data_IF_812248500581
#
_entry.id   IF_812248500581
#
_cell.length_a   1.000
_cell.length_b   1.000
_cell.length_c   1.000
_cell.angle_alpha   90.00
_cell.angle_beta   90.00
_cell.angle_gamma   90.00
#
_symmetry.space_group_name_H-M   'P 1'
#
loop_
_entity.id
_entity.type
_entity.pdbx_description
1 polymer ?
#
# COMPACT_ATOMS: atom_id res chain seq x y z
N UNK A 1 -37.98 8.40 -6.11
CA UNK A 1 -36.52 9.33 -6.31
C UNK A 1 -36.46 10.79 -5.55
N UNK A 2 -35.59 10.46 -4.52
CA UNK A 2 -35.39 11.36 -3.88
C UNK A 2 -34.28 12.49 -4.31
N UNK A 3 -35.25 13.54 -4.71
CA UNK A 3 -34.33 14.45 -5.63
C UNK A 3 -33.34 15.15 -4.85
N UNK A 4 -32.30 15.25 -5.66
CA UNK A 4 -30.39 15.46 -5.01
C UNK A 4 -30.59 16.24 -3.88
N UNK A 5 -30.32 15.83 -2.56
CA UNK A 5 -29.69 16.59 -1.63
C UNK A 5 -28.57 16.76 -2.33
N UNK A 6 -27.95 18.06 -2.37
CA UNK A 6 -27.07 18.25 -2.91
C UNK A 6 -25.86 18.16 -1.81
N UNK A 7 -24.83 18.31 -2.21
CA UNK A 7 -23.46 17.83 -1.63
C UNK A 7 -23.55 18.57 -0.69
N UNK A 8 -22.85 17.51 0.85
CA UNK A 8 -23.07 18.47 1.84
C UNK A 8 -21.79 19.83 1.58
N UNK A 9 -22.25 20.89 2.13
CA UNK A 9 -21.24 21.89 2.23
C UNK A 9 -20.14 22.05 2.78
N UNK A 10 -19.07 22.12 2.04
CA UNK A 10 -17.51 21.85 2.52
C UNK A 10 -17.25 23.33 3.60
N UNK A 11 -16.70 22.40 4.56
CA UNK A 11 -16.33 23.62 5.57
C UNK A 11 -14.80 24.42 5.18
N UNK A 12 -14.73 25.86 5.39
CA UNK A 12 -14.03 26.77 4.39
C UNK A 12 -12.47 25.98 4.56
N UNK A 13 -11.80 25.02 5.49
CA UNK A 13 -10.77 24.33 5.60
C UNK A 13 -10.72 23.44 4.27
N UNK A 14 -11.84 22.22 4.41
CA UNK A 14 -11.55 21.79 3.35
C UNK A 14 -11.74 22.23 1.80
N UNK A 15 -12.64 23.39 1.62
CA UNK A 15 -11.87 23.93 0.35
C UNK A 15 -10.71 24.26 -0.06
N UNK A 16 -9.98 24.69 1.67
CA UNK A 16 -8.49 24.89 1.30
C UNK A 16 -7.45 23.78 0.90
N UNK A 17 -7.88 22.94 1.15
CA UNK A 17 -7.07 21.51 0.51
C UNK A 17 -7.15 20.91 -0.95
N UNK A 18 -8.19 21.84 -1.57
CA UNK A 18 -8.97 21.96 -2.97
C UNK A 18 -9.89 20.21 -3.24
N UNK A 19 -10.55 20.04 -4.55
CA UNK A 19 -11.26 19.19 -4.69
C UNK A 19 -10.59 18.06 -5.84
N UNK A 20 -10.00 17.06 -5.26
CA UNK A 20 -8.95 16.41 -6.29
C UNK A 20 -9.42 15.55 -7.64
N UNK A 21 -11.16 15.18 -7.40
CA UNK A 21 -12.01 14.93 -8.15
C UNK A 21 -13.22 16.00 -9.25
N UNK A 22 -13.71 15.66 -10.33
CA UNK A 22 -14.40 16.47 -11.30
C UNK A 22 -15.79 16.05 -10.93
N UNK A 23 -16.63 16.47 -11.21
CA UNK A 23 -18.46 16.01 -11.09
C UNK A 23 -18.15 14.85 -12.45
N UNK A 24 -17.58 14.74 -13.51
CA UNK A 24 -18.08 13.99 -13.82
C UNK A 24 -17.14 12.71 -13.12
N UNK A 25 -15.85 12.82 -12.83
CA UNK A 25 -15.56 11.27 -11.72
C UNK A 25 -16.58 10.78 -10.38
N UNK A 26 -17.08 11.73 -10.32
CA UNK A 26 -17.77 11.69 -9.25
C UNK A 26 -19.27 10.91 -8.79
N UNK A 27 -19.73 11.18 -10.65
CA UNK A 27 -20.62 10.39 -11.06
C UNK A 27 -20.13 8.97 -11.38
N UNK A 28 -19.48 8.63 -12.11
CA UNK A 28 -18.78 7.63 -12.54
C UNK A 28 -18.26 6.95 -11.36
N UNK A 29 -18.00 7.36 -10.50
CA UNK A 29 -17.63 6.59 -8.81
C UNK A 29 -18.81 6.19 -7.84
N UNK A 30 -20.17 6.64 -8.33
CA UNK A 30 -21.44 6.06 -8.05
C UNK A 30 -21.77 4.94 -8.64
N UNK A 31 -21.25 4.71 -9.81
CA UNK A 31 -21.84 3.42 -10.37
C UNK A 31 -20.86 2.43 -10.43
N UNK A 32 -19.65 2.62 -9.65
CA UNK A 32 -18.71 2.09 -9.39
C UNK A 32 -19.05 0.73 -8.58
N UNK A 33 -18.60 -0.87 -8.45
CA UNK A 33 -18.89 -1.61 -7.62
C UNK A 33 -17.37 -2.72 -7.88
N UNK A 34 -16.81 -2.87 -6.67
CA UNK A 34 -15.74 -3.83 -6.46
C UNK A 34 -15.93 -5.20 -7.06
N UNK A 35 -15.25 -5.66 -7.88
CA UNK A 35 -15.44 -6.57 -8.59
C UNK A 35 -14.04 -7.43 -8.00
N UNK A 36 -13.96 -8.94 -7.57
CA UNK A 36 -12.13 -9.52 -7.38
C UNK A 36 -13.06 -10.86 -7.44
N UNK A 37 -11.19 -11.45 -7.94
CA UNK A 37 -11.90 -13.16 -8.65
C UNK A 37 -10.90 -13.68 -8.02
N UNK A 38 -10.27 -14.91 -8.27
CA UNK A 38 -9.58 -15.79 -7.44
C UNK A 38 -9.21 -15.84 -5.69
N UNK A 39 -8.74 -16.98 -5.62
CA UNK A 39 -8.72 -17.34 -4.08
C UNK A 39 -6.97 -17.71 -3.46
N UNK A 40 -6.19 -16.91 -2.89
CA UNK A 40 -5.30 -17.37 -2.19
C UNK A 40 -4.97 -18.69 -1.56
N UNK A 41 -3.62 -19.49 -1.47
CA UNK A 41 -3.46 -20.51 -0.79
C UNK A 41 -4.00 -20.81 0.87
N UNK A 42 -3.50 -19.44 1.32
CA UNK A 42 -4.00 -19.88 3.30
C UNK A 42 -5.46 -18.73 3.66
N UNK A 43 -5.76 -18.34 2.27
CA UNK A 43 -7.20 -17.58 2.89
C UNK A 43 -8.22 -18.60 3.37
N UNK A 44 -8.67 -19.46 2.56
CA UNK A 44 -9.55 -20.47 2.80
C UNK A 44 -9.31 -21.33 4.61
N UNK A 45 -8.50 -21.67 4.96
CA UNK A 45 -8.21 -22.17 6.00
C UNK A 45 -8.15 -21.03 7.16
N UNK A 46 -7.49 -19.56 6.61
CA UNK A 46 -7.61 -17.99 7.27
C UNK A 46 -9.03 -17.80 7.51
N UNK A 47 -9.91 -18.00 6.71
CA UNK A 47 -11.33 -17.51 6.88
C UNK A 47 -12.06 -18.34 8.24
N UNK A 48 -11.64 -19.62 8.61
CA UNK A 48 -12.04 -19.83 9.99
C UNK A 48 -11.93 -18.79 11.08
N UNK A 49 -10.70 -18.12 11.29
CA UNK A 49 -9.93 -17.46 12.28
C UNK A 49 -10.47 -15.94 11.96
N UNK A 50 -10.89 -15.53 10.54
CA UNK A 50 -11.19 -14.40 10.50
C UNK A 50 -12.40 -14.14 10.88
N UNK A 51 -13.45 -15.36 10.46
CA UNK A 51 -14.86 -15.15 10.66
C UNK A 51 -15.06 -14.86 12.22
N UNK A 52 -14.07 -15.57 13.02
CA UNK A 52 -14.45 -15.72 14.27
C UNK A 52 -13.86 -14.53 15.07
N UNK A 53 -12.88 -13.82 14.26
CA UNK A 53 -12.53 -12.89 14.56
C UNK A 53 -13.40 -11.55 14.67
N UNK A 54 -14.50 -11.65 13.59
CA UNK A 54 -15.42 -10.58 13.24
C UNK A 54 -16.35 -10.36 14.11
N UNK A 55 -16.98 -11.71 14.42
CA UNK A 55 -17.86 -12.05 16.04
C UNK A 55 -16.81 -10.72 17.19
N UNK A 56 -16.13 -10.72 17.18
CA UNK A 56 -15.21 -9.49 18.31
C UNK A 56 -15.32 -8.27 18.11
N UNK A 57 -15.71 -7.56 16.42
CA UNK A 57 -15.23 -6.40 16.27
C UNK A 57 -17.59 -5.89 16.49
N UNK A 58 -17.59 -4.46 17.57
CA UNK A 58 -18.65 -4.47 17.68
C UNK A 58 -19.41 -4.00 15.88
N UNK A 59 -20.72 -4.25 15.95
CA UNK A 59 -21.53 -3.15 14.93
C UNK A 59 -21.21 -1.79 14.67
N UNK A 60 -21.21 -1.36 15.53
CA UNK A 60 -20.86 0.40 15.29
C UNK A 60 -19.59 0.27 15.02
N UNK A 61 -18.46 -0.09 15.24
CA UNK A 61 -17.19 0.20 14.01
C UNK A 61 -17.43 -0.09 12.89
N UNK A 62 -16.74 0.88 12.37
CA UNK A 62 -16.96 1.40 10.91
C UNK A 62 -15.70 0.68 10.56
N UNK A 63 -15.76 -0.18 9.27
CA UNK A 63 -14.64 -1.00 8.23
C UNK A 63 -13.20 -0.13 8.25
N UNK A 64 -13.75 1.46 7.79
CA UNK A 64 -12.19 2.54 7.76
C UNK A 64 -12.07 2.14 9.00
N UNK A 65 -12.30 2.35 10.30
CA UNK A 65 -11.88 2.65 11.50
C UNK A 65 -11.12 1.01 11.77
N UNK A 66 -11.84 -0.12 11.44
CA UNK A 66 -10.56 -1.04 11.65
C UNK A 66 -9.48 -1.12 10.42
N UNK A 67 -9.28 -0.98 8.86
CA UNK A 67 -8.65 -0.41 8.23
C UNK A 67 -7.35 0.31 8.90
N UNK A 68 -7.78 1.76 9.87
CA UNK A 68 -6.82 2.77 10.28
C UNK A 68 -6.10 2.78 11.19
N UNK A 69 -7.17 1.34 11.97
CA UNK A 69 -6.47 0.83 14.12
C UNK A 69 -5.24 0.13 13.16
N UNK A 70 -5.42 -1.07 12.04
CA UNK A 70 -4.44 -2.00 11.66
C UNK A 70 -3.75 -1.40 11.11
N UNK A 71 -3.26 -0.45 10.18
CA UNK A 71 -2.64 0.71 10.03
C UNK A 71 -1.73 1.62 10.89
N UNK A 72 -2.23 1.95 12.08
CA UNK A 72 -1.51 2.65 13.03
C UNK A 72 -0.88 1.78 13.41
N UNK A 73 -1.38 0.30 13.75
CA UNK A 73 -0.22 -0.49 14.56
C UNK A 73 1.00 -0.82 13.77
N UNK A 74 0.77 -1.50 12.21
CA UNK A 74 1.72 -1.49 11.35
C UNK A 74 2.69 -0.66 11.20
N UNK A 75 2.13 1.35 11.29
CA UNK A 75 3.41 1.82 11.27
C UNK A 75 3.73 1.97 12.88
N UNK A 76 3.63 2.11 13.63
CA UNK A 76 3.93 2.23 15.16
C UNK A 76 5.24 0.96 15.52
N UNK A 77 4.94 -0.26 14.74
CA UNK A 77 5.58 -1.36 15.18
C UNK A 77 6.76 -1.33 14.11
N UNK A 78 6.69 -0.92 12.83
CA UNK A 78 8.06 -0.62 12.31
C UNK A 78 8.58 0.52 12.45
N UNK A 79 8.22 1.93 12.85
CA UNK A 79 9.00 2.57 13.48
C UNK A 79 9.85 2.50 14.32
N UNK A 80 9.05 1.57 15.50
CA UNK A 80 10.06 1.45 16.36
C UNK A 80 11.40 0.51 15.36
N UNK A 81 11.01 -0.31 14.88
CA UNK A 81 12.40 -1.16 14.06
C UNK A 81 13.17 -0.01 13.49
N UNK A 82 12.63 0.79 12.90
CA UNK A 82 13.40 2.01 11.97
C UNK A 82 14.42 2.61 13.09
N UNK A 83 14.00 3.30 14.18
CA UNK A 83 14.41 3.92 15.23
C UNK A 83 15.98 3.11 15.57
N UNK A 84 15.56 1.78 15.81
CA UNK A 84 17.04 0.81 16.30
C UNK A 84 17.60 0.51 14.81
N UNK A 85 16.90 0.29 13.68
CA UNK A 85 18.11 0.18 12.40
C UNK A 85 17.65 1.44 11.53
N UNK A 86 18.19 2.38 11.66
CA UNK A 86 18.37 3.60 10.64
C UNK A 86 19.03 2.99 9.16
N UNK A 87 19.98 2.45 9.46
CA UNK A 87 20.75 2.08 8.12
C UNK A 87 20.35 0.99 7.46
N UNK A 88 19.64 -0.13 8.43
CA UNK A 88 19.16 -1.21 8.21
C UNK A 88 20.45 -2.07 7.78
N UNK A 89 21.46 -2.49 8.76
CA UNK A 89 22.34 -2.73 9.08
C UNK A 89 22.72 -3.66 10.80
N UNK A 90 22.17 -2.32 11.44
CA UNK A 90 22.11 -2.85 12.97
C UNK A 90 21.37 -4.18 13.60
N UNK A 91 21.48 -4.58 14.53
CA UNK A 91 20.81 -5.35 15.36
C UNK A 91 19.93 -4.79 16.33
N UNK A 92 18.66 -5.32 16.15
CA UNK A 92 17.74 -4.30 17.29
C UNK A 92 17.65 -5.64 18.12
N UNK A 93 16.89 -4.69 19.36
CA UNK A 93 16.64 -6.04 20.50
C UNK A 93 15.60 -6.98 19.99
N UNK A 94 15.52 -8.52 19.89
CA UNK A 94 14.82 -9.35 20.15
C UNK A 94 13.22 -8.99 19.53
N UNK A 95 12.78 -8.10 21.35
CA UNK A 95 11.08 -7.40 21.22
C UNK A 95 10.46 -6.74 20.27
N UNK A 96 11.61 -6.07 19.46
CA UNK A 96 11.08 -5.07 18.10
C UNK A 96 10.52 -6.18 17.31
N UNK A 97 11.60 -7.12 16.95
CA UNK A 97 10.68 -8.29 15.77
C UNK A 97 10.02 -8.98 16.24
N UNK A 98 9.87 -9.13 17.32
CA UNK A 98 8.50 -9.68 17.74
C UNK A 98 7.50 -8.91 17.51
N UNK A 99 7.25 -7.43 17.72
CA UNK A 99 6.73 -6.51 18.03
C UNK A 99 5.90 -5.93 16.30
N UNK A 100 7.24 -6.34 15.45
CA UNK A 100 6.74 -6.66 13.92
C UNK A 100 5.77 -7.91 13.16
N UNK A 101 6.58 -8.82 13.95
CA UNK A 101 5.37 -10.05 13.95
C UNK A 101 3.89 -9.91 14.29
N UNK A 102 3.75 -9.41 15.42
CA UNK A 102 2.45 -9.25 15.65
C UNK A 102 2.00 -7.76 15.31
N UNK A 103 2.48 -7.02 15.13
CA UNK A 103 2.19 -6.05 14.03
C UNK A 103 1.65 -5.87 12.77
N UNK A 104 2.20 -6.83 11.75
CA UNK A 104 1.78 -7.25 10.85
C UNK A 104 0.87 -8.64 10.67
N UNK A 105 0.85 -9.58 11.85
CA UNK A 105 0.12 -10.08 11.70
C UNK A 105 -1.52 -9.52 12.05
N UNK A 106 -1.49 -8.54 13.04
CA UNK A 106 -2.66 -7.98 13.59
C UNK A 106 -3.21 -7.36 12.28
N UNK A 107 -2.07 -6.25 11.68
CA UNK A 107 -2.46 -5.88 10.25
C UNK A 107 -3.44 -6.72 9.22
N UNK A 108 -2.48 -7.12 8.76
CA UNK A 108 -3.88 -8.70 7.69
C UNK A 108 -4.85 -9.08 8.21
N UNK A 109 -5.06 -9.19 10.06
CA UNK A 109 -5.96 -9.76 10.33
C UNK A 109 -7.24 -8.81 10.21
N UNK A 110 -6.96 -7.16 10.56
CA UNK A 110 -7.65 -6.19 10.29
C UNK A 110 -8.22 -5.93 8.82
N UNK A 111 -7.11 -6.05 8.20
CA UNK A 111 -7.61 -5.85 6.41
C UNK A 111 -8.49 -6.83 6.33
N UNK A 112 -8.01 -8.08 6.60
CA UNK A 112 -9.23 -9.49 5.99
C UNK A 112 -10.72 -9.12 6.51
N UNK A 113 -10.68 -8.83 7.74
CA UNK A 113 -11.94 -8.49 8.43
C UNK A 113 -13.15 -7.46 7.88
N UNK A 114 -12.07 -6.53 7.99
CA UNK A 114 -12.72 -4.73 7.25
C UNK A 114 -14.27 -4.88 6.24
N UNK A 115 -13.44 -5.54 4.86
CA UNK A 115 -14.62 -5.88 4.17
C UNK A 115 -15.68 -6.52 4.48
N UNK A 116 -15.53 -7.84 5.20
CA UNK A 116 -16.56 -8.40 5.84
C UNK A 116 -17.17 -7.50 6.61
N UNK A 117 -17.04 -6.83 7.29
CA UNK A 117 -17.53 -5.57 8.36
C UNK A 117 -18.50 -4.74 7.75
N UNK A 118 -17.70 -4.61 6.59
CA UNK A 118 -18.76 -3.56 5.71
C UNK A 118 -19.78 -4.52 5.17
N UNK A 119 -20.07 -5.86 4.80
CA UNK A 119 -20.92 -6.79 4.32
C UNK A 119 -21.94 -6.79 5.27
N UNK A 120 -21.47 -7.66 6.67
CA UNK A 120 -21.97 -7.41 7.65
C UNK A 120 -22.83 -6.47 8.46
N UNK A 121 -22.27 -5.07 7.88
CA UNK A 121 -22.63 -3.88 8.85
C UNK A 121 -24.19 -3.19 7.63
N UNK A 122 -23.35 -3.58 5.89
CA UNK A 122 -24.41 -2.64 4.80
C UNK A 122 -24.22 -1.86 4.75
N UNK A 123 -22.61 -1.54 4.82
CA UNK A 123 -22.16 -0.32 4.66
C UNK A 123 -20.85 -0.26 3.46
N UNK A 124 -21.18 -1.76 2.69
CA UNK A 124 -19.95 -1.44 1.74
C UNK A 124 -20.04 -0.02 0.55
N UNK A 125 -18.93 0.49 0.67
CA UNK A 125 -18.88 1.63 -0.56
C UNK A 125 -17.33 1.74 -1.25
N UNK A 126 -17.94 2.55 -2.46
CA UNK A 126 -16.50 2.67 -3.00
C UNK A 126 -15.15 3.68 -2.22
N UNK A 127 -15.52 4.39 -1.38
CA UNK A 127 -15.02 5.26 -0.03
C UNK A 127 -14.20 3.75 0.53
N UNK A 128 -14.79 3.09 1.25
CA UNK A 128 -14.32 1.61 2.04
C UNK A 128 -13.22 0.96 0.94
N UNK A 129 -13.43 0.83 -0.01
CA UNK A 129 -12.47 0.18 -1.11
C UNK A 129 -11.29 1.20 -1.16
N UNK A 130 -11.26 2.38 -1.60
CA UNK A 130 -10.62 3.34 -1.78
C UNK A 130 -9.74 3.92 -0.71
N UNK A 131 -10.09 3.41 0.85
CA UNK A 131 -9.70 4.01 1.80
C UNK A 131 -8.85 2.48 2.52
N UNK A 132 -9.23 1.34 2.04
CA UNK A 132 -8.29 0.44 2.26
C UNK A 132 -7.37 0.24 1.23
N UNK A 133 -7.11 0.23 0.19
CA UNK A 133 -6.56 0.37 -0.97
C UNK A 133 -4.54 1.67 -0.24
N UNK A 134 -5.61 2.62 0.08
CA UNK A 134 -4.90 3.39 0.28
C UNK A 134 -3.87 3.47 1.74
N UNK A 135 -4.42 2.65 2.42
CA UNK A 135 -3.66 2.35 3.92
C UNK A 135 -3.20 0.99 3.49
N UNK A 136 -3.09 0.23 2.48
CA UNK A 136 -2.35 -0.81 1.15
C UNK A 136 -1.24 -0.28 1.08
N UNK A 137 -1.39 0.87 0.76
CA UNK A 137 -0.50 0.89 -0.47
C UNK A 137 1.00 1.67 0.31
N UNK A 138 0.44 2.18 2.15
CA UNK A 138 1.32 2.41 2.52
C UNK A 138 2.07 1.71 3.39
N UNK A 139 1.18 0.55 3.67
CA UNK A 139 1.46 -0.52 4.83
C UNK A 139 2.58 -1.51 3.91
N UNK A 140 2.37 -1.26 2.47
CA UNK A 140 3.67 -2.10 1.55
C UNK A 140 5.17 -1.62 1.81
N UNK A 141 5.24 -0.13 2.05
CA UNK A 141 6.33 0.71 1.85
C UNK A 141 7.04 0.16 3.50
N UNK A 142 6.16 0.09 4.33
CA UNK A 142 6.90 -0.03 5.66
C UNK A 142 6.96 -1.65 6.04
N UNK A 143 6.32 -2.77 5.33
CA UNK A 143 6.38 -3.72 5.04
C UNK A 143 7.90 -4.17 4.34
N UNK A 144 7.79 -3.32 3.23
CA UNK A 144 9.79 -3.75 3.13
C UNK A 144 10.70 -2.84 3.40
N UNK A 145 10.71 -1.89 4.19
CA UNK A 145 11.59 -1.46 5.13
C UNK A 145 11.57 -2.58 6.10
N UNK A 146 10.91 -2.99 7.04
CA UNK A 146 10.72 -3.53 8.17
C UNK A 146 11.49 -5.45 7.73
N UNK A 147 10.79 -6.14 6.58
CA UNK A 147 11.44 -7.32 6.00
C UNK A 147 12.94 -6.64 6.05
N UNK A 148 13.23 -5.57 5.27
CA UNK A 148 14.76 -5.59 4.83
C UNK A 148 15.49 -5.29 5.83
N UNK A 149 15.35 -4.88 7.23
CA UNK A 149 15.86 -4.88 8.55
C UNK A 149 15.67 -6.05 9.25
N UNK A 150 15.02 -6.86 9.33
CA UNK A 150 14.73 -8.22 9.39
C UNK A 150 15.84 -9.10 9.40
N UNK A 151 16.53 -8.66 8.22
CA UNK A 151 17.50 -9.66 7.28
C UNK A 151 18.79 -8.70 7.50
N UNK A 152 18.92 -7.84 7.85
CA UNK A 152 20.16 -6.96 7.82
C UNK A 152 20.48 -6.58 6.37
N UNK A 153 19.30 -6.40 5.54
CA UNK A 153 20.04 -6.06 3.93
C UNK A 153 20.66 -5.04 3.71
N UNK A 154 20.95 -3.51 5.09
CA UNK A 154 21.88 -2.51 4.38
C UNK A 154 23.82 -2.99 4.18
N UNK A 155 23.37 -4.32 5.03
CA UNK A 155 25.05 -4.85 4.40
C UNK A 155 25.21 -4.78 3.12
N UNK A 156 23.98 -5.06 2.36
CA UNK A 156 24.01 -5.02 0.68
C UNK A 156 23.10 -3.68 0.07
N UNK A 157 23.42 -3.13 -0.32
CA UNK A 157 22.65 -1.72 -0.27
C UNK A 157 22.13 -2.24 -2.01
N UNK A 158 22.57 -2.63 -2.46
CA UNK A 158 21.98 -3.09 -3.74
C UNK A 158 21.08 -3.75 -4.11
N UNK A 159 20.62 -5.06 -3.15
CA UNK A 159 19.95 -6.18 -2.54
C UNK A 159 18.87 -5.28 -1.68
N UNK A 160 19.24 -4.46 -0.76
CA UNK A 160 18.25 -3.61 -0.03
C UNK A 160 17.44 -2.38 -0.83
N UNK A 161 18.09 -1.76 -2.20
CA UNK A 161 17.16 -0.97 -3.24
C UNK A 161 16.31 -1.83 -4.05
N UNK A 162 17.14 -3.07 -4.24
CA UNK A 162 15.40 -3.69 -5.46
C UNK A 162 14.65 -4.58 -4.16
N UNK A 163 14.74 -5.05 -3.19
CA UNK A 163 13.90 -5.53 -1.68
C UNK A 163 13.13 -4.54 -1.54
N UNK A 164 13.16 -2.94 -1.24
CA UNK A 164 12.72 -2.11 -1.06
C UNK A 164 11.75 -1.12 -1.80
N UNK A 165 11.95 -1.37 -3.10
CA UNK A 165 11.10 -1.27 -4.08
C UNK A 165 10.41 -2.39 -4.92
N UNK A 166 10.70 -3.54 -4.89
CA UNK A 166 9.73 -4.46 -5.97
C UNK A 166 8.58 -4.73 -5.48
N UNK A 167 8.61 -4.55 -3.79
CA UNK A 167 7.15 -4.88 -3.10
C UNK A 167 6.38 -3.67 -3.62
N UNK A 168 6.64 -2.38 -3.90
CA UNK A 168 5.98 -1.37 -4.16
C UNK A 168 5.12 -1.12 -6.15
N UNK A 169 6.65 -2.02 -6.67
CA UNK A 169 6.36 -1.96 -8.05
C UNK A 169 4.87 -3.06 -8.03
N UNK A 170 5.03 -4.20 -7.46
CA UNK A 170 4.09 -5.79 -7.05
C UNK A 170 2.66 -5.15 -6.82
N UNK A 171 2.67 -4.34 -6.04
CA UNK A 171 1.48 -3.59 -5.61
C UNK A 171 0.81 -2.93 -6.33
N UNK A 172 1.77 -1.94 -7.21
CA UNK A 172 1.35 -1.36 -8.48
C UNK A 172 0.57 -1.41 -9.20
N UNK A 173 1.54 -2.90 -9.68
CA UNK A 173 1.14 -4.10 -11.23
C UNK A 173 -0.22 -4.66 -10.58
N UNK A 174 -0.64 -5.00 -9.32
CA UNK A 174 -2.03 -5.38 -9.38
C UNK A 174 -2.86 -4.48 -9.19
N UNK A 175 -3.02 -3.72 -9.10
CA UNK A 175 -3.81 -2.39 -9.27
C UNK A 175 -3.60 -1.87 -10.46
N UNK A 176 -2.67 -2.29 -11.29
CA UNK A 176 -2.87 -1.31 -13.19
C UNK A 176 -3.51 -2.57 -13.95
N UNK A 177 -3.08 -3.92 -13.15
CA UNK A 177 -3.88 -4.97 -13.67
C UNK A 177 -5.46 -5.06 -13.53
N UNK A 178 -6.23 -4.44 -12.47
CA UNK A 178 -7.27 -4.23 -12.72
C UNK A 178 -7.96 -2.81 -13.64
N UNK A 179 -7.02 -1.82 -13.24
CA UNK A 179 -7.21 -0.39 -14.32
C UNK A 179 -7.16 -1.05 -15.91
N UNK A 180 -6.61 -2.04 -16.08
CA UNK A 180 -6.69 -2.53 -17.57
C UNK A 180 -8.02 -3.12 -17.63
N UNK A 181 -8.34 -4.67 -16.59
CA UNK A 181 -9.26 -5.98 -17.07
C UNK A 181 -10.66 -5.25 -16.09
N UNK A 182 -10.77 -4.60 -15.42
CA UNK A 182 -11.78 -4.29 -14.52
C UNK A 182 -12.01 -4.82 -13.62
N UNK A 183 -11.42 -5.82 -13.03
CA UNK A 183 -11.46 -6.81 -11.79
C UNK A 183 -9.81 -6.82 -11.03
N UNK A 184 -10.09 -7.02 -9.85
CA UNK A 184 -9.14 -7.06 -9.20
C UNK A 184 -8.43 -9.04 -9.16
N UNK A 185 -7.48 -9.52 -9.21
CA UNK A 185 -6.78 -10.86 -9.52
C UNK A 185 -6.38 -11.27 -8.57
N UNK A 186 -6.57 -12.26 -7.86
CA UNK A 186 -6.11 -12.83 -6.54
C UNK A 186 -4.87 -14.10 -7.23
N UNK A 187 -4.12 -14.49 -7.31
CA UNK A 187 -3.31 -15.76 -7.78
C UNK A 187 -3.31 -16.78 -6.74
N UNK A 188 -2.80 -17.39 -6.60
CA UNK A 188 -2.42 -18.62 -5.54
C UNK A 188 -1.22 -18.42 -4.03
N UNK A 189 -0.43 -17.59 -4.81
CA UNK A 189 0.59 -16.75 -3.64
C UNK A 189 0.18 -15.20 -4.09
N UNK A 190 -0.11 -14.71 -2.83
CA UNK A 190 -0.70 -13.26 -3.30
C UNK A 190 -0.41 -12.74 -1.90
N UNK A 191 -1.18 -11.42 -1.57
CA UNK A 191 -0.32 -10.43 -0.40
C UNK A 191 -0.73 -11.44 0.76
N UNK A 192 -1.77 -12.65 1.13
CA UNK A 192 -1.49 -13.04 2.21
C UNK A 192 0.06 -13.86 2.80
N UNK A 193 0.00 -15.03 1.53
CA UNK A 193 0.95 -15.57 1.85
C UNK A 193 2.16 -15.38 2.15
N UNK A 194 2.54 -13.85 1.53
CA UNK A 194 3.24 -12.81 1.69
C UNK A 194 3.51 -12.02 2.45
N UNK A 195 2.59 -11.95 2.95
CA UNK A 195 2.36 -11.31 4.77
C UNK A 195 2.93 -12.61 5.68
N UNK A 196 2.74 -13.26 5.52
CA UNK A 196 2.37 -14.72 6.71
C UNK A 196 3.96 -15.00 6.18
N UNK A 197 4.42 -15.36 5.21
CA UNK A 197 6.22 -15.22 5.19
C UNK A 197 6.98 -14.05 5.56
N UNK A 198 6.56 -13.13 5.85
CA UNK A 198 7.26 -11.86 6.66
C UNK A 198 6.68 -12.14 7.79
N UNK A 199 5.64 -12.46 8.64
CA UNK A 199 5.57 -12.97 10.23
C UNK A 199 6.77 -13.70 10.13
N UNK A 200 6.69 -14.58 9.09
CA UNK A 200 7.70 -15.69 9.33
C UNK A 200 9.34 -15.71 9.43
N UNK A 201 9.41 -14.53 8.67
CA UNK A 201 11.19 -13.63 8.81
C UNK A 201 11.08 -12.83 10.09
N UNK A 202 10.25 -12.16 10.64
CA UNK A 202 9.97 -11.69 12.11
C UNK A 202 10.16 -12.73 12.96
N UNK A 203 9.29 -13.36 12.79
CA UNK A 203 9.47 -14.70 14.17
C UNK A 203 11.10 -15.41 14.25
N UNK A 204 11.53 -15.51 13.15
CA UNK A 204 12.84 -15.87 12.65
C UNK A 204 13.97 -15.14 13.59
N UNK A 205 13.84 -13.92 13.19
CA UNK A 205 14.75 -13.00 13.65
C UNK A 205 14.46 -12.26 15.02
N UNK A 206 13.49 -12.87 15.99
CA UNK A 206 13.07 -12.74 16.74
C UNK A 206 13.94 -13.89 17.96
N UNK A 207 13.75 -14.79 17.30
CA UNK A 207 14.66 -15.87 18.53
C UNK A 207 16.19 -16.27 18.07
N UNK A 208 16.66 -16.21 16.74
CA UNK A 208 17.75 -16.36 16.19
C UNK A 208 18.92 -15.10 16.43
N UNK A 209 18.09 -13.75 16.58
CA UNK A 209 18.80 -12.68 15.89
C UNK A 209 18.96 -12.30 14.74
N UNK A 210 19.11 -10.80 14.20
CA UNK A 210 18.95 -10.46 12.82
C UNK A 210 20.13 -10.71 12.20
N UNK A 211 21.49 -11.10 13.07
CA UNK A 211 22.54 -11.42 12.65
C UNK A 211 22.62 -13.02 11.67
N UNK A 212 21.48 -13.91 12.80
CA UNK A 212 21.63 -14.75 12.17
C UNK A 212 21.60 -14.79 10.39
N UNK A 213 21.28 -14.02 9.78
CA UNK A 213 21.06 -14.12 8.30
C UNK A 213 22.34 -13.23 7.23
N UNK A 214 23.01 -13.32 8.63
CA UNK A 214 24.37 -13.06 7.80
C UNK A 214 25.14 -14.24 7.77
N UNK A 215 25.31 -15.66 9.11
CA UNK A 215 25.59 -16.78 9.04
C UNK A 215 25.53 -17.67 7.44
N UNK A 216 26.74 -17.91 7.00
CA UNK A 216 27.17 -18.08 5.70
C UNK A 216 27.10 -19.54 5.44
N UNK A 217 26.04 -20.22 4.76
CA UNK A 217 26.00 -22.20 4.65
C UNK A 217 27.21 -22.72 4.18
N UNK A 218 27.37 -23.63 4.62
CA UNK A 218 29.23 -24.19 4.34
C UNK A 218 29.02 -24.92 2.54
N UNK A 219 28.07 -25.25 2.69
CA UNK A 219 28.25 -26.40 1.14
C UNK A 219 27.34 -25.23 0.10
N UNK A 220 27.09 -23.96 0.56
CA UNK A 220 26.65 -23.29 -0.94
C UNK A 220 27.75 -21.87 -1.23
N UNK A 221 28.66 -21.62 0.17
CA UNK A 221 28.95 -20.44 0.49
C UNK A 221 27.83 -19.17 -0.26
N UNK A 222 26.63 -19.03 0.22
CA UNK A 222 26.08 -18.12 0.52
C UNK A 222 25.58 -17.87 1.69
N UNK A 223 25.00 -16.44 2.27
CA UNK A 223 24.43 -16.07 3.19
C UNK A 223 23.08 -16.27 3.53
N UNK A 224 22.73 -17.01 4.59
CA UNK A 224 21.47 -17.14 4.73
C UNK A 224 20.34 -15.94 4.28
N UNK A 225 20.67 -14.95 4.54
CA UNK A 225 19.70 -13.99 4.05
C UNK A 225 19.38 -13.81 2.19
N UNK A 226 20.24 -14.55 1.51
CA UNK A 226 20.07 -14.47 0.20
C UNK A 226 18.35 -15.35 0.17
N UNK A 227 18.28 -16.44 0.94
CA UNK A 227 16.93 -17.04 0.93
C UNK A 227 15.56 -16.55 0.66
N UNK A 228 15.82 -15.28 2.06
CA UNK A 228 14.53 -14.57 1.31
C UNK A 228 14.41 -13.66 0.34
N UNK A 229 15.59 -13.48 0.10
CA UNK A 229 15.76 -12.54 -1.33
C UNK A 229 15.46 -13.62 -2.71
N UNK A 230 15.91 -14.49 -2.52
CA UNK A 230 15.60 -15.51 -3.55
C UNK A 230 14.24 -15.81 -3.47
N UNK A 231 13.48 -15.85 -2.56
CA UNK A 231 11.96 -16.08 -2.39
C UNK A 231 11.68 -14.54 -3.38
N UNK A 232 11.97 -13.56 -2.81
CA UNK A 232 11.26 -12.19 -3.24
C UNK A 232 11.28 -12.69 -5.15
N UNK A 233 12.44 -12.67 -5.44
CA UNK A 233 13.03 -12.71 -6.98
C UNK A 233 12.20 -14.00 -7.43
N UNK A 234 11.90 -14.89 -6.85
CA UNK A 234 10.64 -15.97 -7.53
C UNK A 234 9.37 -15.55 -7.51
N UNK A 235 8.83 -14.82 -6.11
CA UNK A 235 7.41 -14.27 -6.21
C UNK A 235 7.68 -13.28 -7.81
N UNK A 236 8.41 -12.65 -7.75
CA UNK A 236 8.41 -11.49 -7.92
C UNK A 236 8.33 -11.80 -10.06
N UNK A 237 8.94 -12.66 -10.76
CA UNK A 237 9.06 -13.54 -12.06
C UNK A 237 7.24 -14.48 -12.04
N UNK A 238 6.86 -14.97 -10.69
CA UNK A 238 5.83 -15.53 -10.89
C UNK A 238 4.89 -14.87 -10.80
N UNK A 239 4.61 -13.87 -10.03
CA UNK A 239 3.13 -12.61 -10.24
C UNK A 239 3.61 -12.02 -10.94
N UNK A 240 4.90 -11.72 -11.83
CA UNK A 240 5.16 -10.37 -13.08
C UNK A 240 4.21 -11.07 -14.36
N UNK A 241 4.73 -12.61 -14.71
CA UNK A 241 4.29 -13.18 -15.38
C UNK A 241 2.73 -13.25 -15.49
N UNK A 242 2.33 -13.28 -14.24
CA UNK A 242 0.33 -13.61 -14.53
C UNK A 242 0.16 -12.20 -14.81
N UNK A 243 0.46 -11.04 -13.74
CA UNK A 243 0.23 -9.82 -14.01
C UNK A 243 -0.07 -9.26 -15.52
N UNK A 244 1.26 -9.05 -16.08
CA UNK A 244 1.35 -8.75 -17.72
C UNK A 244 0.95 -9.59 -18.51
N UNK A 245 0.39 -10.85 -18.28
CA UNK A 245 -0.05 -11.87 -18.82
C UNK A 245 -1.53 -11.05 -19.17
N UNK A 246 -2.04 -11.30 -18.04
CA UNK A 246 -3.55 -10.00 -18.20
C UNK A 246 -3.50 -8.37 -18.55
N UNK A 247 -2.64 -7.74 -18.32
CA UNK A 247 -2.31 -6.32 -18.84
C UNK A 247 -2.12 -6.09 -20.55
N UNK A 248 -1.57 -6.80 -20.74
CA UNK A 248 -1.32 -7.67 -22.57
C UNK A 248 -2.48 -7.98 -23.04
N UNK A 249 -3.40 -8.74 -22.51
CA UNK A 249 -4.10 -9.52 -23.12
C UNK A 249 -5.94 -9.38 -22.38
N UNK A 250 -5.91 -8.71 -21.74
CA UNK A 250 -7.02 -8.30 -20.42
C UNK A 250 -7.85 -7.16 -20.86
N UNK A 251 -7.08 -6.17 -21.65
CA UNK A 251 -8.00 -4.95 -21.84
C UNK A 251 -9.23 -4.99 -22.19
N UNK A 252 -10.25 -4.63 -21.47
CA UNK A 252 -11.92 -4.25 -21.48
C UNK A 252 -11.85 -3.03 -22.04
N UNK A 253 -11.40 -1.87 -22.71
CA UNK A 253 -11.99 -0.69 -22.89
C UNK A 253 -12.04 -0.70 -24.67
N UNK A 254 -12.21 0.00 -25.17
CA UNK A 254 -12.14 0.64 -26.72
C UNK A 254 -11.06 -0.20 -27.28
N UNK A 255 -10.92 -1.36 -28.23
CA UNK A 255 -10.18 -1.59 -28.96
C UNK A 255 -9.01 -2.40 -27.99
N UNK A 256 -9.43 -3.47 -26.95
CA UNK A 256 -8.59 -3.54 -26.14
C UNK A 256 -8.03 -2.65 -25.05
N UNK A 257 -7.82 -1.05 -25.26
CA UNK A 257 -7.23 -0.20 -24.05
C UNK A 257 -7.95 -0.93 -22.59
N UNK A 258 -7.40 -0.12 -21.59
CA UNK A 258 -7.60 0.15 -20.36
C UNK A 258 -9.37 0.70 -19.91
N UNK A 259 -9.87 0.34 -18.88
CA UNK A 259 -10.82 0.83 -18.60
C UNK A 259 -11.45 2.52 -19.09
N UNK A 260 -10.27 3.44 -19.11
CA UNK A 260 -10.31 4.47 -19.69
C UNK A 260 -10.13 4.89 -20.66
N UNK A 261 -10.56 3.81 -21.43
CA UNK A 261 -9.77 4.12 -23.34
C UNK A 261 -8.49 4.56 -23.41
N UNK A 262 -7.69 4.51 -22.64
CA UNK A 262 -5.99 4.54 -22.60
C UNK A 262 -5.55 3.50 -23.36
N UNK A 263 -4.05 3.55 -23.80
CA UNK A 263 -2.84 2.34 -23.52
C UNK A 263 -2.91 1.71 -22.52
N UNK A 264 -2.76 0.42 -22.35
CA UNK A 264 -2.56 -0.49 -21.35
C UNK A 264 -1.64 -0.12 -20.83
N UNK A 265 -0.47 0.33 -21.26
CA UNK A 265 0.81 0.29 -20.97
C UNK A 265 1.19 1.74 -20.09
N UNK A 266 -0.04 2.96 -20.54
CA UNK A 266 -0.24 4.26 -19.97
C UNK A 266 0.07 4.02 -18.32
N UNK A 267 -0.06 3.40 -17.25
CA UNK A 267 0.15 3.15 -15.74
C UNK A 267 2.03 3.11 -16.03
N UNK A 268 2.44 1.94 -16.27
CA UNK A 268 3.60 1.82 -16.64
C UNK A 268 4.68 3.03 -16.90
N UNK A 269 4.03 4.33 -17.40
CA UNK A 269 4.84 5.46 -17.50
C UNK A 269 5.16 6.19 -15.84
N UNK A 270 4.33 6.18 -15.41
CA UNK A 270 3.87 6.40 -13.79
C UNK A 270 4.75 5.68 -12.69
N UNK A 271 4.59 4.80 -12.63
CA UNK A 271 5.80 4.17 -11.95
C UNK A 271 7.30 3.77 -12.52
N UNK A 272 7.15 3.60 -13.83
CA UNK A 272 8.18 3.96 -13.85
C UNK A 272 9.26 5.22 -14.21
N UNK A 273 8.49 6.58 -13.66
CA UNK A 273 9.26 7.47 -13.92
C UNK A 273 10.41 7.19 -12.15
N UNK A 274 9.03 7.14 -11.04
CA UNK A 274 9.42 6.77 -9.79
C UNK A 274 10.57 5.99 -9.26
N UNK A 275 10.50 4.63 -10.46
CA UNK A 275 11.81 3.84 -10.23
C UNK A 275 13.12 4.22 -10.85
N UNK A 276 12.96 4.93 -12.22
CA UNK A 276 13.91 5.52 -12.92
C UNK A 276 14.36 6.64 -12.06
N UNK A 277 13.62 7.93 -11.73
CA UNK A 277 14.22 8.73 -10.69
C UNK A 277 15.04 7.74 -9.15
N UNK A 278 14.47 6.75 -8.67
CA UNK A 278 15.08 6.47 -7.70
C UNK A 278 16.19 5.56 -7.45
N UNK A 279 16.57 5.19 -9.02
CA UNK A 279 17.81 4.66 -9.24
C UNK A 279 18.56 5.44 -9.50
N UNK A 280 18.46 6.95 -10.61
CA UNK A 280 19.30 7.87 -10.88
C UNK A 280 19.95 8.30 -9.63
N UNK A 281 18.76 8.75 -8.25
CA UNK A 281 19.10 9.82 -7.32
C UNK A 281 19.75 9.05 -6.54
N UNK A 282 19.72 7.70 -6.60
CA UNK A 282 20.41 6.66 -5.55
C UNK A 282 22.03 6.39 -6.11
N UNK A 283 22.01 5.62 -7.60
CA UNK A 283 23.53 5.92 -8.06
C UNK A 283 24.10 6.89 -8.59
N UNK A 284 23.87 8.14 -8.81
CA UNK A 284 24.40 9.18 -8.71
C UNK A 284 24.93 10.15 -7.14
N UNK A 285 24.42 9.77 -6.27
CA UNK A 285 24.24 10.09 -5.02
C UNK A 285 25.94 10.61 -4.85
N UNK A 286 26.54 11.34 -4.59
CA UNK A 286 28.18 11.55 -4.22
C UNK A 286 28.45 11.49 -2.72
N UNK A 287 27.56 11.50 -2.12
CA UNK A 287 27.82 11.58 -0.79
C UNK A 287 26.93 9.55 -0.28
N UNK A 288 26.86 9.08 -0.92
CA UNK A 288 25.84 7.72 -0.49
C UNK A 288 24.75 7.87 0.10
N UNK A 289 24.13 8.78 -0.40
CA UNK A 289 23.06 8.96 0.61
C UNK A 289 21.93 7.77 0.84
N UNK A 290 21.91 7.31 -0.25
CA UNK A 290 21.06 5.78 0.11
C UNK A 290 21.54 4.67 1.26
N UNK A 291 22.88 4.86 1.02
CA UNK A 291 23.60 4.12 1.73
C UNK A 291 23.73 4.10 3.36
N UNK A 292 23.55 5.70 3.55
CA UNK A 292 23.52 6.12 4.95
C UNK A 292 22.23 6.26 5.49
N UNK A 293 21.49 6.43 4.42
CA UNK A 293 19.79 6.59 5.10
C UNK A 293 19.31 6.32 4.42
N UNK A 294 19.12 4.48 4.59
CA UNK A 294 18.07 3.93 3.45
C UNK A 294 16.75 3.73 3.87
N UNK A 295 16.14 3.57 5.42
CA UNK A 295 14.63 3.94 5.57
C UNK A 295 14.34 5.71 5.11
N UNK A 296 14.98 6.49 5.63
CA UNK A 296 14.35 7.81 5.25
C UNK A 296 14.31 8.09 3.81
N UNK A 297 15.55 7.44 2.68
CA UNK A 297 15.07 7.28 1.66
C UNK A 297 13.66 7.00 0.97
N UNK A 298 13.65 5.21 1.48
CA UNK A 298 12.55 4.37 1.35
C UNK A 298 11.42 4.35 1.55
N UNK A 299 11.22 5.93 2.48
CA UNK A 299 10.14 6.04 3.32
C UNK A 299 9.98 7.60 2.19
N UNK A 300 10.70 8.10 1.23
CA UNK A 300 10.62 9.58 0.94
C UNK A 300 9.83 8.83 -0.13
N UNK A 301 10.26 7.70 -1.02
CA UNK A 301 10.10 7.61 -2.55
C UNK A 301 8.64 7.16 -2.34
N UNK A 302 8.34 5.92 -0.77
CA UNK A 302 7.56 5.21 -0.54
C UNK A 302 6.04 6.32 -0.19
N UNK A 303 5.97 7.45 0.37
CA UNK A 303 5.43 8.46 0.13
C UNK A 303 4.73 8.90 -1.34
N UNK A 304 5.78 9.01 -2.41
CA UNK A 304 5.57 8.86 -3.87
C UNK A 304 4.70 8.21 -4.42
N UNK A 305 5.34 7.43 -3.88
CA UNK A 305 4.76 5.65 -4.64
C UNK A 305 3.08 5.59 -4.02
N UNK A 306 2.57 5.71 -3.01
CA UNK A 306 1.65 5.56 -2.04
C UNK A 306 0.50 6.42 -2.84
N UNK A 307 0.86 7.50 -3.14
CA UNK A 307 0.11 9.15 -3.86
C UNK A 307 -0.22 8.34 -5.49
N UNK A 308 0.79 7.98 -6.22
CA UNK A 308 0.73 7.57 -7.27
C UNK A 308 -0.08 6.36 -7.59
N UNK A 309 -0.21 5.13 -6.55
CA UNK A 309 -0.52 4.09 -6.27
C UNK A 309 -2.28 4.23 -6.23
N UNK A 310 -2.38 5.12 -5.33
CA UNK A 310 -3.72 5.66 -5.17
C UNK A 310 -4.65 6.51 -6.16
N UNK A 311 -3.49 7.23 -7.01
CA UNK A 311 -4.44 7.86 -8.28
C UNK A 311 -4.68 7.02 -9.10
N UNK A 312 -3.61 5.27 -9.18
CA UNK A 312 -4.56 4.33 -10.00
C UNK A 312 -5.76 3.92 -9.73
N UNK A 313 -5.57 3.54 -8.27
CA UNK A 313 -7.40 3.14 -7.56
C UNK A 313 -8.29 3.80 -8.42
N UNK A 314 -7.97 5.59 -8.12
CA UNK A 314 -9.53 6.41 -7.83
C UNK A 314 -9.68 6.50 -9.39
N UNK A 315 -8.64 6.23 -10.40
CA UNK A 315 -8.16 5.88 -11.69
C UNK A 315 -9.50 4.81 -12.55
N UNK A 316 -9.26 3.62 -11.90
CA UNK A 316 -9.83 2.71 -12.06
C UNK A 316 -11.21 2.97 -11.74
N UNK A 317 -11.79 3.23 -10.52
CA UNK A 317 -12.74 3.38 -10.06
C UNK A 317 -13.71 4.82 -10.75
N UNK A 318 -13.20 5.34 -11.41
CA UNK A 318 -13.55 6.70 -11.59
C UNK A 318 -13.32 6.86 -12.86
N UNK A 319 -12.94 5.22 -14.24
CA UNK A 319 -12.94 5.06 -15.24
C UNK A 319 -12.58 5.54 -15.97
N UNK A 320 -11.29 6.71 -15.43
CA UNK A 320 -10.77 7.96 -16.12
C UNK A 320 -9.25 8.15 -16.21
N UNK A 321 -8.47 8.86 -17.49
CA UNK A 321 -7.32 8.42 -17.28
C UNK A 321 -6.49 9.36 -16.33
N UNK A 322 -5.46 8.66 -16.64
CA UNK A 322 -3.97 9.47 -15.80
C UNK A 322 -3.29 10.74 -16.28
N UNK A 323 -3.00 11.41 -15.68
CA UNK A 323 -1.97 12.22 -15.68
C UNK A 323 -0.79 12.19 -15.44
N UNK A 324 0.24 12.32 -15.64
CA UNK A 324 1.58 12.23 -15.17
C UNK A 324 2.22 13.47 -14.53
N UNK A 325 1.98 14.64 -14.46
CA UNK A 325 2.01 15.44 -13.94
C UNK A 325 1.02 15.54 -12.36
N UNK A 326 2.01 15.68 -11.55
CA UNK A 326 1.80 15.75 -9.88
C UNK A 326 2.43 16.67 -9.54
N UNK A 327 2.38 17.24 -8.31
CA UNK A 327 3.31 17.91 -7.26
C UNK A 327 3.70 17.01 -6.46
N UNK A 328 3.64 15.58 -6.21
CA UNK A 328 4.35 14.54 -5.51
C UNK A 328 5.68 14.25 -5.84
N UNK A 329 6.12 14.43 -6.98
CA UNK A 329 7.07 14.48 -7.76
C UNK A 329 8.32 15.59 -7.25
N UNK A 330 7.89 16.51 -7.16
CA UNK A 330 8.56 17.59 -6.51
C UNK A 330 9.80 16.97 -5.62
N UNK A 331 9.50 16.39 -4.47
CA UNK A 331 10.73 15.97 -3.85
C UNK A 331 11.72 15.30 -4.27
N UNK A 332 11.50 14.60 -4.98
CA UNK A 332 12.41 13.65 -5.96
C UNK A 332 13.01 14.70 -7.15
N UNK A 333 12.19 15.70 -7.55
CA UNK A 333 12.45 16.71 -8.72
C UNK A 333 13.96 17.45 -7.55
N UNK A 334 13.75 18.01 -6.14
CA UNK A 334 14.47 18.91 -5.32
C UNK A 334 16.03 17.98 -5.68
N UNK A 335 15.59 16.62 -5.33
CA UNK A 335 17.40 15.62 -5.07
C UNK A 335 17.83 15.58 -6.47
N UNK A 336 16.96 15.63 -7.62
CA UNK A 336 17.53 15.34 -8.73
C UNK A 336 18.47 17.08 -9.33
N UNK A 337 17.72 17.62 -8.95
CA UNK A 337 18.57 18.85 -9.48
C UNK A 337 19.45 19.52 -8.31
N UNK A 338 19.48 19.09 -7.21
CA UNK A 338 20.35 19.61 -5.85
C UNK A 338 21.21 18.83 -6.93
N UNK A 339 21.35 17.27 -6.89
CA UNK A 339 22.15 16.18 -7.47
C UNK A 339 23.05 17.10 -8.71
N UNK A 340 22.09 17.55 -9.68
CA UNK A 340 22.64 18.10 -10.92
C UNK A 340 23.34 19.00 -10.95
N UNK A 341 23.67 19.83 -10.05
CA UNK A 341 24.35 21.18 -9.47
C UNK A 341 25.05 21.03 -8.18
N UNK A 342 25.98 19.56 -8.36
CA UNK A 342 26.74 19.05 -7.47
C UNK A 342 26.33 18.77 -6.02
N UNK A 343 25.67 18.34 -5.81
CA UNK A 343 25.14 18.78 -4.29
C UNK A 343 25.23 20.08 -3.48
N UNK A 344 24.54 21.16 -4.20
CA UNK A 344 25.07 22.66 -3.75
C UNK A 344 24.41 22.78 -2.34
N UNK A 345 23.30 22.16 -1.49
CA UNK A 345 22.97 21.70 -0.80
C UNK A 345 23.23 20.45 0.09
N UNK A 346 23.44 20.23 0.91
CA UNK A 346 23.57 18.94 1.46
C UNK A 346 22.68 17.66 1.25
N UNK A 347 22.61 16.87 0.66
CA UNK A 347 21.78 15.44 0.18
C UNK A 347 20.87 15.62 1.27
N UNK A 348 21.22 14.98 2.49
CA UNK A 348 20.57 14.57 3.70
C UNK A 348 19.21 15.80 4.24
N UNK A 349 19.83 17.16 3.71
CA UNK A 349 18.80 18.17 4.39
C UNK A 349 17.83 18.74 3.10
N UNK A 350 18.43 17.92 1.87
CA UNK A 350 17.49 18.40 0.73
C UNK A 350 16.70 16.97 0.99
N UNK A 351 16.76 15.44 1.65
CA UNK A 351 16.22 14.47 1.19
C UNK A 351 15.01 14.64 2.50
N UNK A 352 15.10 14.98 3.86
CA UNK A 352 14.55 15.24 4.56
C UNK A 352 13.46 16.75 3.82
N UNK A 353 13.65 17.73 3.57
CA UNK A 353 12.93 18.54 2.71
C UNK A 353 11.69 17.55 2.16
N UNK A 354 12.56 16.92 0.98
CA UNK A 354 11.29 15.95 0.36
C UNK A 354 10.70 14.91 0.45
N UNK A 355 11.35 14.46 2.03
CA UNK A 355 10.17 13.28 2.60
C UNK A 355 9.40 14.47 3.51
N UNK A 356 9.47 15.31 3.82
CA UNK A 356 8.47 16.13 4.65
C UNK A 356 7.34 16.48 3.32
N UNK A 357 7.69 17.44 2.22
CA UNK A 357 6.91 17.86 0.72
C UNK A 357 6.00 16.38 0.63
N UNK A 358 6.89 15.42 0.15
CA UNK A 358 5.94 14.17 -0.51
C UNK A 358 4.79 13.59 0.27
N UNK A 359 5.55 13.49 1.99
CA UNK A 359 4.50 13.34 3.10
C UNK A 359 3.10 14.32 2.89
N UNK A 360 3.69 15.87 3.32
CA UNK A 360 1.83 16.07 3.68
C UNK A 360 1.59 16.29 2.28
N UNK A 361 1.96 16.46 0.59
CA UNK A 361 1.38 16.54 -0.54
C UNK A 361 0.68 15.05 -0.21
N UNK A 362 1.13 13.90 -0.05
CA UNK A 362 0.19 12.79 0.20
C UNK A 362 -0.68 12.52 1.06
N UNK A 363 -0.66 13.27 2.40
CA UNK A 363 -2.28 13.20 3.40
C UNK A 363 -2.62 14.20 2.95
N UNK A 364 -2.33 15.27 2.41
CA UNK A 364 -3.39 16.44 1.71
C UNK A 364 -4.16 15.47 0.42
N UNK A 365 -3.60 14.85 -0.49
CA UNK A 365 -4.06 14.16 -1.37
C UNK A 365 -5.27 12.94 -1.20
N UNK A 366 -4.95 12.25 0.00
CA UNK A 366 -5.74 11.33 0.41
C UNK A 366 -7.24 11.67 1.74
N UNK A 367 -6.92 12.69 2.15
CA UNK A 367 -7.66 13.55 2.90
C UNK A 367 -8.63 14.30 2.31
N UNK A 368 -8.35 14.92 1.19
CA UNK A 368 -9.37 15.60 0.26
C UNK A 368 -10.04 14.71 -0.43
N UNK A 369 -9.28 13.34 -1.03
CA UNK A 369 -10.28 12.64 -1.63
C UNK A 369 -10.92 11.89 -0.81
N UNK A 370 -10.88 11.26 0.42
CA UNK A 370 -11.74 10.92 1.44
C UNK A 370 -13.05 12.01 1.79
N UNK A 371 -12.57 13.08 2.32
CA UNK A 371 -14.05 14.31 2.33
C UNK A 371 -14.57 14.77 1.48
N UNK A 372 -14.10 14.74 0.06
CA UNK A 372 -15.24 15.24 -1.25
C UNK A 372 -15.95 13.91 -1.66
N UNK A 373 -15.42 12.90 -1.41
CA UNK A 373 -16.35 11.28 -1.42
C UNK A 373 -17.19 11.41 -0.44
N UNK A 374 -16.65 11.12 0.72
CA UNK A 374 -17.81 11.41 1.80
C UNK A 374 -19.14 12.27 1.31
N UNK A 375 -18.34 13.38 1.55
CA UNK A 375 -19.53 14.50 1.35
C UNK A 375 -20.61 14.39 -0.72
N UNK A 376 -20.22 13.67 -1.31
CA UNK A 376 -20.44 13.53 -2.29
C UNK A 376 -21.95 11.74 -2.26
N UNK A 377 -20.84 10.87 -1.77
CA UNK A 377 -22.02 10.00 -1.35
C UNK A 377 -22.69 10.15 0.18
N UNK A 378 -22.52 11.25 0.41
CA UNK A 378 -23.47 11.42 1.74
C UNK A 378 -23.11 10.32 3.07
N UNK A 379 -21.31 9.73 3.19
CA UNK A 379 -21.08 8.68 4.10
C UNK A 379 -20.40 9.11 4.77
N UNK A 380 -20.53 8.96 6.20
CA UNK A 380 -19.81 9.01 7.45
C UNK A 380 -18.65 7.91 7.30
N UNK A 381 -17.27 8.67 6.81
CA UNK A 381 -15.90 7.99 7.24
C UNK A 381 -15.84 6.64 8.18
N UNK A 382 -16.03 7.23 9.85
CA UNK A 382 -15.58 6.55 10.70
C UNK A 382 -16.93 6.07 11.30
N UNK A 383 -17.71 6.06 11.01
CA UNK A 383 -19.66 5.97 11.81
C UNK A 383 -20.18 5.52 10.64
N UNK A 384 -20.53 3.81 11.67
CA UNK A 384 -21.38 3.20 10.57
C UNK A 384 -23.44 3.96 10.90
N UNK A 385 -23.99 3.87 9.90
CA UNK A 385 -25.07 4.23 10.12
C UNK A 385 -25.58 2.92 10.36
N UNK A 386 -25.77 2.78 11.90
CA UNK A 386 -26.81 1.63 11.99
C UNK A 386 -28.20 1.99 12.02
N UNK A 387 -28.72 1.45 10.96
CA UNK A 387 -30.29 0.84 10.86
C UNK A 387 -29.83 -0.71 11.80
N UNK A 388 -30.51 -0.64 12.33
CA UNK A 388 -31.07 -2.09 13.36
C UNK A 388 -31.39 -3.37 11.80
N UNK A 389 -30.77 -3.96 11.58
CA UNK A 389 -31.44 -4.91 10.82
C UNK A 389 -32.81 -5.55 11.62
N UNK A 390 -33.96 -5.25 11.99
CA UNK A 390 -34.92 -5.05 12.30
C UNK A 390 -34.46 -7.07 13.03
N UNK A 391 -34.75 -6.89 14.28
CA UNK A 391 -34.10 -8.36 15.35
C UNK A 391 -35.48 -9.06 14.40
N UNK A 392 -34.66 -10.21 14.01
CA UNK A 392 -35.68 -11.92 13.81
C UNK A 392 -35.76 -12.33 15.04
N UNK A 393 -36.78 -11.35 16.17
CA UNK A 393 -37.46 -11.92 17.40
C UNK A 393 -37.43 -13.17 16.92
N UNK A 394 -36.30 -14.27 17.50
CA UNK A 394 -37.29 -15.69 17.43
C UNK A 394 -38.68 -16.00 17.74
N UNK A 395 -39.45 -16.27 16.97
CA UNK A 395 -40.67 -16.78 16.93
C UNK A 395 -40.21 -18.42 17.62
N UNK A 396 -40.03 -18.24 18.20
CA UNK A 396 -40.88 -19.73 18.83
C UNK A 396 -41.91 -20.29 18.57
N UNK A 397 -42.18 -20.92 17.50
CA UNK A 397 -43.53 -21.35 17.23
C UNK A 397 -43.29 -23.10 17.97
N UNK A 398 -43.91 -23.54 18.95
CA UNK A 398 -44.25 -24.41 19.71
C UNK A 398 -43.75 -25.71 19.08
#
# INVERSE_FOLDING_TARGET
MAAGAGARPAPRWVKALGEPLSAAQLRRLEEHRYTAVGESLFEPPLQLYWTWLLQWIPLWMAPNTITLIGLAINLVTTLVLIFYCPTVTEEAPYWTYLLCALGLFIYQSLDAIDGKQARRTNSCSPLGELFDHGCDSLSTVFMAIGASIAVRLGTHPDWLFFCSFVGMFMFYCAHWQTYVSGVLRFGRVDVTEIQVALVIVFMLSTFGGATMWDYTIPILEIKLKIVPVLGVVGGLIFSCSNYFHVILHGGVGKNGSTIAGTSVLSPGLHIGLIIILAIMIYKKSATNMFEKHPCLYTLMFGCVFAKVAQKLVIAHMTKSELYLQDTVFIGPGLLFLDQYFNNFIDEYVVLWIAMVISSFDMMIYFTSLCLQISRHLHLNIFKTSCQQAPEQVYKHID
#
